data_IF_934521249951
#
_entry.id   IF_934521249951
#
_cell.length_a   1.000
_cell.length_b   1.000
_cell.length_c   1.000
_cell.angle_alpha   90.00
_cell.angle_beta   90.00
_cell.angle_gamma   90.00
#
_symmetry.space_group_name_H-M   'P 1'
#
loop_
_entity.id
_entity.type
_entity.pdbx_description
1 polymer ?
#
# COMPACT_ATOMS: atom_id res chain seq x y z
N UNK A 1 -19.97 -56.80 -48.66
CA UNK A 1 -20.36 -56.34 -49.72
C UNK A 1 -19.44 -54.92 -49.93
N UNK A 2 -18.59 -55.26 -50.87
CA UNK A 2 -18.10 -53.98 -51.55
C UNK A 2 -16.83 -53.02 -51.17
N UNK A 3 -15.77 -52.70 -51.32
CA UNK A 3 -14.76 -53.69 -52.34
C UNK A 3 -13.62 -52.07 -52.54
N UNK A 4 -11.91 -52.41 -51.96
CA UNK A 4 -10.81 -51.60 -52.68
C UNK A 4 -10.57 -50.07 -52.50
N UNK A 5 -8.80 -50.26 -51.18
CA UNK A 5 -7.84 -49.80 -52.08
C UNK A 5 -8.04 -48.32 -52.66
N UNK A 6 -6.44 -47.32 -52.78
CA UNK A 6 -5.77 -46.85 -51.14
C UNK A 6 -5.15 -45.63 -51.56
N UNK A 7 -3.74 -45.34 -51.43
CA UNK A 7 -2.20 -45.56 -50.60
C UNK A 7 -2.15 -44.19 -49.71
N UNK A 8 -0.74 -44.99 -49.16
CA UNK A 8 0.59 -44.42 -49.00
C UNK A 8 0.53 -42.97 -47.62
N UNK A 9 1.42 -42.98 -46.99
CA UNK A 9 3.20 -42.84 -46.77
C UNK A 9 3.27 -42.85 -45.38
N UNK A 10 4.43 -43.74 -44.82
CA UNK A 10 5.23 -43.53 -44.02
C UNK A 10 5.34 -44.11 -42.62
N UNK A 11 6.94 -45.03 -42.69
CA UNK A 11 7.03 -45.83 -41.48
C UNK A 11 8.45 -45.28 -41.03
N UNK A 12 8.74 -44.78 -39.16
CA UNK A 12 9.70 -46.12 -38.63
C UNK A 12 11.03 -45.19 -38.99
N UNK A 13 11.74 -45.29 -37.76
CA UNK A 13 13.08 -45.40 -37.00
C UNK A 13 14.24 -45.31 -37.42
N UNK A 14 15.17 -44.83 -37.02
CA UNK A 14 16.04 -45.42 -36.06
C UNK A 14 17.25 -44.31 -35.14
N UNK A 15 17.61 -44.83 -34.09
CA UNK A 15 19.08 -44.32 -33.39
C UNK A 15 19.78 -43.59 -33.64
N UNK A 16 20.23 -42.76 -32.77
CA UNK A 16 21.38 -43.48 -31.89
C UNK A 16 22.38 -42.26 -31.55
N UNK A 17 23.24 -42.62 -29.83
CA UNK A 17 23.72 -41.66 -29.01
C UNK A 17 24.97 -41.52 -29.65
N UNK A 18 25.65 -40.02 -29.31
CA UNK A 18 27.20 -40.55 -28.41
C UNK A 18 27.30 -39.01 -28.31
N UNK A 19 27.99 -38.36 -27.16
CA UNK A 19 28.03 -37.42 -26.04
C UNK A 19 29.15 -36.09 -26.54
N UNK A 20 28.95 -35.07 -26.26
CA UNK A 20 29.84 -33.94 -25.89
C UNK A 20 30.10 -33.32 -25.03
N UNK A 21 30.96 -32.81 -24.50
CA UNK A 21 32.39 -32.01 -23.55
C UNK A 21 31.61 -31.36 -22.51
N UNK A 22 32.31 -31.33 -21.37
CA UNK A 22 32.67 -30.33 -20.19
C UNK A 22 33.43 -29.41 -20.67
N UNK A 23 32.62 -28.02 -20.83
CA UNK A 23 33.55 -27.03 -21.34
C UNK A 23 34.12 -26.24 -20.36
N UNK A 24 35.55 -26.42 -19.51
CA UNK A 24 35.86 -25.69 -18.42
C UNK A 24 35.44 -24.15 -18.66
N UNK A 25 34.70 -23.86 -17.51
CA UNK A 25 34.33 -22.35 -17.17
C UNK A 25 35.92 -21.66 -16.12
N UNK A 26 36.52 -20.95 -16.80
CA UNK A 26 37.71 -19.92 -16.64
C UNK A 26 37.29 -19.24 -15.66
N UNK A 27 38.16 -19.43 -14.29
CA UNK A 27 37.83 -18.07 -13.41
C UNK A 27 38.57 -17.33 -13.73
N UNK A 28 38.37 -16.21 -13.88
CA UNK A 28 38.82 -15.07 -13.35
C UNK A 28 38.22 -14.17 -12.83
N UNK A 29 38.21 -14.06 -11.62
CA UNK A 29 38.10 -12.39 -10.88
C UNK A 29 38.88 -11.57 -10.78
N UNK A 30 38.06 -10.67 -11.53
CA UNK A 30 38.93 -8.93 -10.75
C UNK A 30 37.67 -8.58 -10.39
N UNK A 31 37.55 -7.78 -9.26
CA UNK A 31 36.40 -6.58 -8.62
C UNK A 31 36.84 -5.74 -9.74
N UNK A 32 36.25 -5.17 -9.98
CA UNK A 32 36.61 -3.79 -10.75
C UNK A 32 35.67 -2.78 -9.38
N UNK A 33 36.61 -2.40 -8.68
CA UNK A 33 36.64 -1.43 -7.45
C UNK A 33 36.24 -0.24 -7.93
N UNK A 34 35.39 0.24 -8.66
CA UNK A 34 35.75 1.85 -8.65
C UNK A 34 34.42 2.23 -7.23
N UNK A 35 35.39 2.77 -6.31
CA UNK A 35 35.00 3.06 -5.34
C UNK A 35 34.59 4.49 -6.12
N UNK A 36 32.83 4.42 -6.24
CA UNK A 36 32.07 5.53 -6.40
C UNK A 36 32.25 6.28 -4.76
N UNK A 37 33.49 7.05 -4.66
CA UNK A 37 33.83 8.35 -4.12
C UNK A 37 32.64 9.32 -4.70
N UNK A 38 31.22 9.02 -4.83
CA UNK A 38 30.30 10.01 -4.77
C UNK A 38 30.47 11.25 -3.08
N UNK A 39 31.35 11.59 -2.96
CA UNK A 39 31.75 12.76 -1.82
C UNK A 39 29.98 13.47 -2.60
N UNK A 40 28.94 12.69 -1.85
CA UNK A 40 27.61 13.54 -2.07
C UNK A 40 27.71 14.99 -1.66
N UNK A 41 27.68 16.41 -2.10
CA UNK A 41 28.13 17.90 -1.21
C UNK A 41 26.94 17.47 -0.01
N UNK A 42 27.55 17.74 0.76
CA UNK A 42 26.98 18.15 1.96
C UNK A 42 26.14 19.14 1.75
N UNK A 43 24.72 19.27 1.37
CA UNK A 43 24.13 20.37 1.39
C UNK A 43 24.31 20.78 3.28
N UNK A 44 24.78 22.17 3.17
CA UNK A 44 24.73 22.91 4.20
C UNK A 44 23.60 23.15 5.26
N UNK A 45 23.87 22.12 6.66
CA UNK A 45 22.32 21.95 7.41
C UNK A 45 21.13 23.38 6.98
N UNK A 46 20.69 23.18 7.23
CA UNK A 46 19.35 24.62 7.60
C UNK A 46 19.15 25.04 8.71
N UNK A 47 19.63 26.26 8.68
CA UNK A 47 19.32 26.75 9.87
C UNK A 47 18.08 26.34 10.31
N UNK A 48 17.90 27.13 12.03
CA UNK A 48 16.48 26.96 12.61
C UNK A 48 15.47 26.97 12.22
N UNK A 49 15.64 28.88 11.89
CA UNK A 49 14.81 29.12 11.20
C UNK A 49 14.30 29.04 9.54
N UNK A 50 15.33 28.30 8.66
CA UNK A 50 15.00 28.07 7.47
C UNK A 50 13.98 26.66 7.38
N UNK A 51 14.40 26.00 8.56
CA UNK A 51 13.67 24.43 9.00
C UNK A 51 12.56 25.03 9.18
N UNK A 52 12.14 26.12 10.30
CA UNK A 52 10.70 26.51 10.89
C UNK A 52 9.98 26.45 10.08
N UNK A 53 10.43 27.40 8.59
CA UNK A 53 9.70 28.00 7.72
C UNK A 53 9.34 26.82 6.32
N UNK A 54 9.84 25.73 6.41
CA UNK A 54 9.51 24.42 5.98
C UNK A 54 8.61 23.41 6.50
N UNK A 55 8.21 23.87 7.43
CA UNK A 55 7.15 22.73 8.53
C UNK A 55 5.85 22.91 7.80
N UNK A 56 5.35 21.62 7.48
CA UNK A 56 4.16 21.75 6.95
C UNK A 56 4.36 22.30 5.17
N UNK A 57 5.15 22.65 4.74
CA UNK A 57 5.69 22.30 2.93
C UNK A 57 5.93 21.47 2.26
N UNK A 58 5.11 21.33 1.54
CA UNK A 58 4.97 19.70 0.84
C UNK A 58 4.78 18.73 1.42
N UNK A 59 3.91 18.74 1.96
CA UNK A 59 3.66 17.53 3.51
C UNK A 59 2.02 17.07 2.87
N UNK A 60 2.35 15.54 2.70
CA UNK A 60 1.48 14.72 2.09
C UNK A 60 0.26 15.08 3.27
N UNK A 61 0.27 14.41 4.11
CA UNK A 61 -0.67 14.54 4.96
C UNK A 61 -1.35 15.98 5.62
N UNK A 62 -0.99 16.87 5.04
CA UNK A 62 -1.62 18.21 5.01
C UNK A 62 -2.48 18.10 3.85
N UNK A 63 -2.16 18.17 2.61
CA UNK A 63 -2.88 17.96 1.22
C UNK A 63 -3.95 16.47 1.54
N UNK A 64 -3.40 15.69 2.06
CA UNK A 64 -4.58 14.69 2.36
C UNK A 64 -5.60 15.54 3.24
N UNK A 65 -5.20 15.70 4.57
CA UNK A 65 -6.17 16.64 5.67
C UNK A 65 -7.28 17.74 4.62
N UNK A 66 -6.50 18.39 3.79
CA UNK A 66 -7.47 19.55 2.96
C UNK A 66 -8.17 18.55 1.79
N UNK A 67 -7.90 17.49 1.22
CA UNK A 67 -8.37 16.41 0.51
C UNK A 67 -9.53 15.73 0.89
N UNK A 68 -9.92 15.33 2.61
CA UNK A 68 -10.38 15.10 3.38
C UNK A 68 -11.56 16.28 3.63
N UNK A 69 -11.36 17.43 4.02
CA UNK A 69 -12.29 18.65 4.08
C UNK A 69 -13.24 18.86 2.95
N UNK A 70 -12.38 19.33 2.29
CA UNK A 70 -12.84 19.17 0.65
C UNK A 70 -14.06 18.30 0.02
N UNK A 71 -13.57 17.13 0.14
CA UNK A 71 -15.12 16.12 -0.14
C UNK A 71 -14.32 14.57 0.56
N UNK A 72 -15.48 14.52 2.03
CA UNK A 72 -15.21 13.53 2.67
C UNK A 72 -15.19 12.40 2.58
N UNK A 73 -16.94 12.39 2.05
CA UNK A 73 -17.48 11.53 1.49
C UNK A 73 -16.90 10.65 0.01
N UNK A 74 -16.04 11.23 -0.33
CA UNK A 74 -15.31 10.49 -1.91
C UNK A 74 -13.72 11.00 -1.60
N UNK A 75 -12.62 10.87 -0.83
CA UNK A 75 -11.59 11.74 -0.59
C UNK A 75 -10.42 11.20 -1.99
N UNK A 76 -11.01 9.59 -2.47
CA UNK A 76 -10.09 9.06 -3.38
C UNK A 76 -10.36 9.83 -4.90
N UNK A 77 -11.75 10.44 -4.99
CA UNK A 77 -11.93 10.78 -6.10
C UNK A 77 -12.70 10.07 -7.22
N UNK A 78 -12.89 8.77 -6.74
CA UNK A 78 -13.98 8.01 -7.97
C UNK A 78 -15.04 7.85 -7.71
N UNK A 79 -15.14 7.48 -9.30
CA UNK A 79 -16.84 7.77 -10.00
C UNK A 79 -17.65 6.80 -9.28
N UNK A 80 -18.35 7.37 -8.00
CA UNK A 80 -19.42 6.81 -7.17
C UNK A 80 -20.61 6.61 -7.79
N UNK A 81 -21.35 5.29 -7.22
CA UNK A 81 -22.84 4.66 -7.90
C UNK A 81 -22.92 3.79 -6.34
N UNK A 82 -24.42 3.64 -6.23
CA UNK A 82 -24.90 3.24 -5.34
C UNK A 82 -24.88 1.59 -6.10
N UNK A 83 -25.31 0.52 -5.14
CA UNK A 83 -25.21 -0.65 -5.27
C UNK A 83 -26.18 -1.19 -6.06
N UNK A 84 -26.43 -1.84 -7.00
CA UNK A 84 -27.47 -2.68 -7.86
C UNK A 84 -27.89 -3.93 -7.09
N UNK A 85 -29.46 -3.91 -7.22
CA UNK A 85 -29.79 -4.99 -6.39
C UNK A 85 -29.30 -6.67 -6.58
N UNK A 86 -28.91 -6.67 -7.74
CA UNK A 86 -28.11 -8.01 -8.24
C UNK A 86 -27.03 -7.97 -7.53
N UNK A 87 -26.00 -7.50 -7.44
CA UNK A 87 -24.82 -6.73 -6.65
C UNK A 87 -24.90 -7.14 -5.28
N UNK A 88 -26.21 -6.83 -4.70
CA UNK A 88 -26.30 -6.84 -3.03
C UNK A 88 -26.75 -8.27 -2.87
N UNK A 89 -27.53 -9.32 -4.36
CA UNK A 89 -27.25 -10.37 -3.83
C UNK A 89 -26.42 -11.14 -3.90
N UNK A 90 -25.70 -10.73 -5.04
CA UNK A 90 -24.20 -11.25 -5.32
C UNK A 90 -23.34 -11.56 -4.06
N UNK A 91 -23.27 -10.23 -3.42
CA UNK A 91 -22.63 -9.84 -2.14
C UNK A 91 -23.02 -10.86 -0.72
N UNK A 92 -24.03 -10.66 -0.80
CA UNK A 92 -24.68 -11.84 0.14
C UNK A 92 -24.64 -13.12 0.10
N UNK A 93 -24.62 -13.91 -0.96
CA UNK A 93 -24.49 -14.78 -0.93
C UNK A 93 -22.56 -15.26 -1.26
N UNK A 94 -21.99 -14.63 -1.00
CA UNK A 94 -20.53 -14.54 -1.00
C UNK A 94 -20.60 -14.15 0.45
N UNK A 95 -21.16 -14.47 1.16
CA UNK A 95 -20.91 -13.64 2.60
C UNK A 95 -20.71 -12.63 3.36
N UNK A 96 -21.02 -11.61 2.48
CA UNK A 96 -20.59 -9.71 2.38
C UNK A 96 -22.00 -9.51 3.52
N UNK A 97 -21.93 -8.93 4.30
CA UNK A 97 -23.20 -8.18 4.90
C UNK A 97 -22.79 -6.73 5.46
N UNK A 98 -23.97 -5.74 5.19
CA UNK A 98 -24.09 -4.38 5.71
C UNK A 98 -25.22 -4.14 6.64
N UNK A 99 -25.15 -3.16 7.53
CA UNK A 99 -25.76 -2.78 8.43
C UNK A 99 -26.64 -1.97 7.30
N UNK A 100 -26.93 -1.44 6.28
CA UNK A 100 -27.31 -0.56 5.42
C UNK A 100 -26.70 -0.13 4.07
N UNK A 101 -27.00 -1.01 3.26
CA UNK A 101 -26.54 -1.35 1.65
C UNK A 101 -26.41 -0.08 1.34
N UNK A 102 -27.67 1.12 1.65
CA UNK A 102 -27.60 2.48 1.07
C UNK A 102 -26.35 3.30 1.68
N UNK A 103 -25.33 3.16 2.66
CA UNK A 103 -24.17 3.52 2.69
C UNK A 103 -23.23 3.02 2.01
N UNK A 104 -23.35 2.18 0.92
CA UNK A 104 -22.48 1.46 0.54
C UNK A 104 -21.76 2.06 -0.54
N UNK A 105 -21.22 2.77 -1.24
CA UNK A 105 -20.94 3.02 -3.20
C UNK A 105 -19.86 2.09 -3.44
N UNK A 106 -19.85 2.43 -4.39
CA UNK A 106 -18.60 1.59 -5.36
C UNK A 106 -18.23 2.21 -6.17
N UNK A 107 -17.41 1.97 -6.82
CA UNK A 107 -17.12 2.67 -8.04
C UNK A 107 -17.84 1.97 -9.15
N UNK A 108 -17.68 2.85 -10.57
CA UNK A 108 -18.47 2.25 -11.52
C UNK A 108 -18.39 1.14 -12.37
N UNK A 109 -17.12 0.44 -12.49
CA UNK A 109 -16.43 -0.70 -12.59
C UNK A 109 -15.94 -1.74 -11.27
N UNK A 110 -17.49 -1.84 -10.61
CA UNK A 110 -17.00 -2.57 -9.05
C UNK A 110 -17.10 -4.11 -9.79
N UNK A 111 -16.50 -4.57 -9.40
CA UNK A 111 -16.51 -6.07 -9.34
C UNK A 111 -16.91 -7.08 -8.01
N UNK A 112 -18.17 -7.45 -7.75
CA UNK A 112 -18.54 -7.86 -6.32
C UNK A 112 -18.58 -9.57 -6.08
N UNK A 113 -17.58 -9.53 -7.41
CA UNK A 113 -16.93 -11.62 -6.96
C UNK A 113 -15.61 -11.30 -6.09
N UNK A 114 -14.87 -9.99 -6.28
CA UNK A 114 -14.16 -9.98 -5.99
C UNK A 114 -14.23 -9.52 -3.99
N UNK A 115 -15.07 -9.56 -3.49
CA UNK A 115 -15.77 -9.31 -2.52
C UNK A 115 -16.20 -10.43 -1.88
N UNK A 116 -15.45 -10.55 -0.49
CA UNK A 116 -16.42 -11.95 -0.20
C UNK A 116 -16.04 -12.13 1.50
N UNK A 117 -16.98 -12.63 2.10
CA UNK A 117 -16.80 -12.57 3.61
C UNK A 117 -16.95 -11.44 4.09
N UNK A 118 -17.11 -10.16 4.10
CA UNK A 118 -16.76 -9.00 4.47
C UNK A 118 -18.11 -8.09 5.25
N UNK A 119 -17.81 -7.66 6.44
CA UNK A 119 -18.43 -7.24 7.04
C UNK A 119 -18.62 -5.59 6.74
N UNK A 120 -19.60 -5.00 6.28
CA UNK A 120 -19.63 -3.32 5.91
C UNK A 120 -20.80 -2.99 7.09
N UNK A 121 -19.86 -1.77 7.78
CA UNK A 121 -20.40 -0.69 9.01
C UNK A 121 -20.55 0.64 8.43
N UNK A 122 -21.42 1.04 8.61
CA UNK A 122 -20.97 3.08 8.36
C UNK A 122 -21.13 3.21 6.33
N UNK A 123 -20.59 4.63 6.54
CA UNK A 123 -20.09 4.66 5.19
C UNK A 123 -19.29 3.90 4.55
N UNK A 124 -19.56 3.36 3.68
CA UNK A 124 -18.30 2.45 3.02
C UNK A 124 -18.28 2.59 1.44
N UNK A 125 -16.83 3.09 1.10
CA UNK A 125 -16.57 3.19 -0.97
C UNK A 125 -15.92 2.33 -1.22
N UNK A 126 -16.16 1.75 -2.18
CA UNK A 126 -15.23 0.23 -2.39
C UNK A 126 -14.58 1.05 -3.86
N UNK A 127 -13.56 0.32 -3.83
CA UNK A 127 -13.01 0.63 -5.45
C UNK A 127 -13.05 -0.26 -6.52
N UNK A 128 -12.73 -0.22 -7.63
CA UNK A 128 -12.64 -1.24 -8.79
C UNK A 128 -11.41 -2.31 -8.08
N UNK A 129 -11.49 -3.51 -8.35
CA UNK A 129 -11.11 -4.78 -8.17
C UNK A 129 -10.74 -5.56 -9.17
N UNK A 130 -9.69 -5.48 -10.27
CA UNK A 130 -9.46 -6.07 -11.42
C UNK A 130 -8.08 -6.51 -11.31
N UNK A 131 -7.52 -6.25 -10.82
CA UNK A 131 -5.94 -6.63 -11.05
C UNK A 131 -5.11 -7.74 -10.25
N UNK A 132 -4.22 -8.04 -10.23
CA UNK A 132 -3.13 -8.71 -8.96
C UNK A 132 -2.45 -7.51 -8.17
N UNK A 133 -1.67 -8.16 -7.08
CA UNK A 133 -0.66 -7.12 -6.65
C UNK A 133 -0.21 -8.57 -5.89
N UNK A 134 1.53 -8.07 -5.86
CA UNK A 134 2.43 -8.83 -5.14
C UNK A 134 2.23 -8.64 -3.84
N UNK A 135 2.02 -9.44 -2.76
CA UNK A 135 2.64 -9.22 -1.40
C UNK A 135 3.57 -10.33 -0.92
N UNK A 136 4.34 -11.04 -1.40
CA UNK A 136 5.62 -11.72 -1.31
C UNK A 136 6.11 -11.77 -2.44
N UNK A 137 7.72 -11.29 -2.70
CA UNK A 137 8.73 -11.98 -3.77
C UNK A 137 8.45 -13.60 -4.88
N UNK A 138 7.39 -12.88 -5.67
CA UNK A 138 7.36 -14.24 -6.60
C UNK A 138 5.34 -14.90 -6.22
N UNK A 139 4.88 -14.26 -5.05
CA UNK A 139 3.56 -14.54 -4.90
C UNK A 139 2.66 -13.51 -4.76
N UNK A 140 1.59 -13.74 -5.92
CA UNK A 140 0.72 -12.32 -6.51
C UNK A 140 -0.50 -13.04 -5.91
N UNK A 141 -1.30 -11.97 -5.43
CA UNK A 141 -3.19 -12.33 -5.27
C UNK A 141 -3.46 -11.77 -5.71
N UNK A 142 -4.88 -12.04 -6.25
CA UNK A 142 -5.94 -11.21 -6.85
C UNK A 142 -6.51 -9.84 -6.03
N UNK A 143 -6.42 -8.73 -6.42
CA UNK A 143 -7.31 -7.52 -5.83
C UNK A 143 -8.35 -8.08 -5.18
N UNK A 144 -8.94 -7.29 -4.61
CA UNK A 144 -10.58 -7.55 -3.10
C UNK A 144 -10.47 -7.70 -1.82
N UNK A 145 -11.61 -7.35 -1.35
CA UNK A 145 -11.65 -7.51 -0.16
C UNK A 145 -12.43 -8.73 0.59
N UNK A 146 -11.18 -9.82 1.31
CA UNK A 146 -11.45 -11.18 1.94
C UNK A 146 -11.15 -11.04 3.47
N UNK A 147 -12.44 -11.68 3.99
CA UNK A 147 -12.29 -12.33 5.48
C UNK A 147 -11.96 -10.58 6.47
N UNK A 148 -13.12 -9.81 6.11
CA UNK A 148 -12.77 -8.63 6.69
C UNK A 148 -13.76 -8.12 7.20
N UNK A 149 -13.37 -6.70 8.04
CA UNK A 149 -14.57 -5.94 8.54
C UNK A 149 -14.22 -4.36 8.31
N UNK A 150 -14.90 -3.63 7.91
CA UNK A 150 -14.69 -2.42 7.65
C UNK A 150 -15.83 -1.56 7.95
N UNK A 151 -15.48 -0.56 9.10
CA UNK A 151 -16.27 0.45 9.87
C UNK A 151 -15.87 2.21 8.99
N UNK A 152 -16.78 2.62 8.16
CA UNK A 152 -16.69 3.88 7.61
C UNK A 152 -15.68 4.30 6.83
N UNK A 153 -14.90 3.51 5.58
CA UNK A 153 -13.84 3.24 5.28
C UNK A 153 -14.00 3.98 3.89
N UNK A 154 -13.37 4.38 3.13
CA UNK A 154 -12.74 4.41 2.09
C UNK A 154 -11.29 3.40 1.20
N UNK A 155 -11.87 2.88 0.30
CA UNK A 155 -10.79 1.69 -0.30
C UNK A 155 -10.72 1.92 -1.70
N UNK A 156 -9.52 2.20 -2.49
CA UNK A 156 -9.17 2.81 -3.30
C UNK A 156 -9.19 1.17 -4.50
N UNK A 157 -8.84 1.86 -5.78
CA UNK A 157 -8.81 0.65 -6.65
C UNK A 157 -7.68 -0.47 -6.19
N UNK A 158 -7.79 -1.44 -6.73
CA UNK A 158 -6.84 -2.75 -6.90
C UNK A 158 -6.20 -2.52 -5.70
N UNK A 159 -7.18 -2.20 -4.68
CA UNK A 159 -6.40 -2.83 -3.62
C UNK A 159 -6.49 -4.20 -2.74
N UNK A 160 -5.95 -5.28 -1.99
CA UNK A 160 -5.79 -6.42 -1.19
C UNK A 160 -6.26 -6.02 0.01
N UNK A 161 -6.84 -6.10 0.61
CA UNK A 161 -7.72 -6.41 1.82
C UNK A 161 -7.89 -7.94 2.24
N UNK A 162 -6.89 -8.51 2.80
CA UNK A 162 -7.30 -10.07 2.96
C UNK A 162 -6.55 -10.29 4.84
N UNK A 163 -7.82 -11.26 5.33
CA UNK A 163 -8.05 -11.37 6.83
C UNK A 163 -7.77 -9.98 7.89
N UNK A 164 -8.35 -8.74 7.30
CA UNK A 164 -8.42 -7.66 8.12
C UNK A 164 -9.34 -7.54 9.20
N UNK A 165 -9.28 -8.23 10.13
CA UNK A 165 -9.95 -8.08 11.43
C UNK A 165 -10.88 -6.72 11.85
N UNK A 166 -10.32 -5.49 11.51
CA UNK A 166 -11.11 -4.72 11.69
C UNK A 166 -10.19 -3.37 10.89
N UNK A 167 -10.56 -2.46 10.05
CA UNK A 167 -10.44 -1.25 9.53
C UNK A 167 -11.58 -0.11 9.74
N UNK A 168 -11.61 0.60 10.29
CA UNK A 168 -12.31 1.87 11.17
C UNK A 168 -11.33 2.94 10.82
N UNK A 169 -12.75 3.61 10.30
CA UNK A 169 -12.54 5.42 9.88
C UNK A 169 -10.88 5.33 9.00
N UNK A 170 -10.75 5.04 8.17
CA UNK A 170 -9.42 4.60 7.53
C UNK A 170 -9.68 4.78 6.08
N UNK A 171 -8.77 6.01 5.10
CA UNK A 171 -8.94 5.74 3.81
C UNK A 171 -7.66 5.08 3.54
N UNK A 172 -7.91 3.91 2.68
CA UNK A 172 -7.04 2.78 2.58
C UNK A 172 -6.72 2.92 0.79
N UNK A 173 -5.63 3.86 0.02
CA UNK A 173 -5.06 4.33 -1.24
C UNK A 173 -5.13 3.61 -2.38
N UNK A 174 -4.92 3.79 -3.32
CA UNK A 174 -5.07 2.35 -4.83
C UNK A 174 -3.57 1.62 -4.37
N UNK A 175 -3.99 0.51 -4.73
CA UNK A 175 -3.13 -0.59 -5.14
C UNK A 175 -1.97 -1.08 -3.46
N UNK A 176 -3.46 -0.44 -1.75
CA UNK A 176 -2.43 -1.18 -0.34
C UNK A 176 -2.64 -2.30 -0.63
N UNK A 177 -1.87 -3.12 0.63
CA UNK A 177 -1.99 -4.28 0.68
C UNK A 177 -2.10 -4.39 2.11
N UNK A 178 -3.21 -4.57 2.58
CA UNK A 178 -3.22 -4.97 4.32
C UNK A 178 -3.53 -6.35 4.32
N UNK A 179 -2.69 -6.91 4.64
CA UNK A 179 -2.73 -8.68 4.77
C UNK A 179 -2.36 -9.08 6.14
N UNK A 180 -3.41 -9.97 6.95
CA UNK A 180 -3.71 -10.70 8.13
C UNK A 180 -2.60 -9.69 8.96
N UNK A 181 -3.89 -8.00 9.03
CA UNK A 181 -4.29 -7.45 10.06
C UNK A 181 -5.14 -7.82 11.09
N UNK A 182 -4.46 -7.64 12.59
CA UNK A 182 -5.76 -7.33 13.52
C UNK A 182 -6.68 -6.47 13.94
N UNK A 183 -6.03 -5.39 13.42
CA UNK A 183 -6.75 -4.24 13.46
C UNK A 183 -5.86 -2.43 13.18
N UNK A 184 -6.90 -1.90 12.50
CA UNK A 184 -6.29 -0.37 11.50
C UNK A 184 -7.32 0.21 12.19
N UNK A 185 -7.13 1.16 13.03
CA UNK A 185 -8.70 1.73 12.98
C UNK A 185 -7.88 3.60 13.62
N UNK A 186 -8.40 4.62 13.09
CA UNK A 186 -8.38 5.94 13.29
C UNK A 186 -9.16 6.78 13.76
N UNK A 187 -9.19 7.66 14.93
CA UNK A 187 -10.16 7.98 15.29
C UNK A 187 -10.10 9.69 14.75
N UNK A 188 -11.41 10.58 14.71
CA UNK A 188 -11.35 12.01 14.20
C UNK A 188 -9.93 13.21 15.15
N UNK A 189 -10.05 12.38 16.42
CA UNK A 189 -9.10 13.57 17.49
C UNK A 189 -7.74 12.82 17.24
N UNK A 190 -7.55 11.91 16.53
CA UNK A 190 -5.91 11.23 16.38
C UNK A 190 -5.40 12.32 15.58
N UNK A 191 -3.78 13.15 16.66
CA UNK A 191 -2.70 13.91 16.08
C UNK A 191 -1.62 13.10 15.16
N UNK A 192 -1.27 11.77 15.88
CA UNK A 192 -0.39 11.16 15.49
C UNK A 192 1.30 11.27 16.53
N UNK A 193 0.87 12.20 17.18
CA UNK A 193 1.46 12.70 18.03
C UNK A 193 2.49 14.19 17.32
N UNK A 194 1.65 14.40 16.63
CA UNK A 194 2.01 16.25 15.74
C UNK A 194 1.67 17.30 17.15
N UNK A 195 2.51 18.04 16.99
CA UNK A 195 2.29 18.84 18.20
C UNK A 195 3.01 18.88 19.58
N UNK A 196 3.15 17.16 19.59
CA UNK A 196 4.03 17.07 21.06
C UNK A 196 5.31 17.54 21.30
N UNK A 197 5.68 18.34 22.21
CA UNK A 197 7.26 18.21 22.03
C UNK A 197 7.29 17.04 23.38
N UNK A 198 8.85 16.10 22.93
CA UNK A 198 9.72 14.91 23.19
C UNK A 198 10.98 15.53 23.74
N UNK A 199 10.92 15.07 24.78
CA UNK A 199 12.34 15.36 25.94
C UNK A 199 13.18 14.09 25.45
N UNK A 200 13.72 14.43 24.73
CA UNK A 200 15.33 14.36 24.53
C UNK A 200 16.78 13.98 25.23
N UNK A 201 17.54 12.88 25.75
CA UNK A 201 18.24 13.07 26.42
C UNK A 201 17.73 13.65 28.31
N UNK A 202 16.92 13.21 28.19
CA UNK A 202 16.86 14.10 29.66
C UNK A 202 17.54 14.37 31.13
N UNK A 203 18.21 12.91 30.52
CA UNK A 203 20.06 12.48 31.51
C UNK A 203 20.69 13.84 31.68
N UNK A 204 20.70 14.64 30.50
CA UNK A 204 21.97 15.68 29.74
C UNK A 204 21.16 16.59 29.49
N UNK A 205 20.39 16.97 30.47
CA UNK A 205 19.19 17.99 30.48
C UNK A 205 18.19 18.16 30.41
N UNK A 206 17.87 17.37 28.68
CA UNK A 206 16.66 17.54 28.35
C UNK A 206 16.86 18.29 27.29
N UNK A 207 16.23 18.60 26.09
CA UNK A 207 16.11 18.88 24.73
C UNK A 207 14.70 18.55 24.38
N UNK A 208 13.73 19.83 24.43
CA UNK A 208 12.50 19.49 23.94
C UNK A 208 12.32 19.24 22.11
N UNK A 209 12.09 18.49 21.56
CA UNK A 209 11.66 18.11 20.41
C UNK A 209 10.88 18.35 20.03
N UNK A 210 10.28 19.51 19.15
CA UNK A 210 8.54 19.59 18.91
C UNK A 210 8.23 18.17 17.71
N UNK A 211 6.93 17.88 17.53
CA UNK A 211 6.93 16.53 16.59
C UNK A 211 5.97 16.86 15.56
N UNK A 212 6.16 17.03 14.16
CA UNK A 212 5.78 17.00 12.88
C UNK A 212 5.77 15.61 11.94
N UNK A 213 4.47 15.98 11.65
CA UNK A 213 4.40 14.88 10.65
C UNK A 213 5.57 14.02 9.53
N UNK A 214 6.47 15.33 8.97
CA UNK A 214 7.38 15.03 8.22
C UNK A 214 8.95 15.36 9.01
N UNK A 215 9.00 15.02 10.18
CA UNK A 215 9.62 15.55 11.34
C UNK A 215 11.03 14.13 10.80
N UNK A 216 12.78 14.44 10.36
CA UNK A 216 13.25 13.68 10.01
C UNK A 216 14.03 13.59 11.18
N UNK A 217 15.16 12.54 11.32
CA UNK A 217 16.19 11.93 12.42
C UNK A 217 17.55 13.40 12.18
N UNK A 218 17.51 14.00 11.04
CA UNK A 218 18.44 15.03 11.05
C UNK A 218 17.66 16.25 11.71
N UNK A 219 16.45 16.68 11.15
CA UNK A 219 15.65 17.92 11.66
C UNK A 219 15.35 18.04 13.24
N UNK A 220 15.37 16.61 13.66
CA UNK A 220 15.23 16.59 15.47
C UNK A 220 16.45 16.78 16.11
N UNK A 221 17.51 16.50 15.43
CA UNK A 221 19.19 16.43 15.71
C UNK A 221 19.08 17.85 15.65
N UNK A 222 19.05 18.68 14.31
CA UNK A 222 19.46 19.97 14.54
C UNK A 222 18.48 21.08 15.56
N UNK A 223 17.49 20.78 15.54
CA UNK A 223 16.91 21.47 16.67
C UNK A 223 17.06 20.91 18.04
N UNK A 224 17.75 19.33 18.17
CA UNK A 224 18.13 19.51 19.37
C UNK A 224 19.83 19.65 19.64
N UNK A 225 20.29 20.21 18.75
CA UNK A 225 21.81 20.65 19.06
C UNK A 225 21.63 22.02 19.31
N UNK A 226 20.80 23.10 18.27
CA UNK A 226 20.83 24.84 18.30
C UNK A 226 20.20 24.94 18.79
N UNK A 227 18.99 24.91 19.29
CA UNK A 227 18.19 25.44 20.06
C UNK A 227 18.74 25.34 21.50
N UNK A 228 19.19 26.88 21.42
CA UNK A 228 20.54 26.81 22.98
C UNK A 228 19.75 26.70 24.16
N UNK A 229 20.46 26.39 25.14
CA UNK A 229 20.23 26.20 26.46
C UNK A 229 19.25 27.60 26.85
N UNK A 230 18.38 27.67 26.75
CA UNK A 230 17.50 28.51 27.13
C UNK A 230 17.85 28.12 28.64
N UNK A 231 18.34 29.42 29.37
CA UNK A 231 18.90 29.65 30.77
C UNK A 231 17.95 28.87 31.92
N UNK A 232 17.90 28.19 32.44
CA UNK A 232 17.36 27.71 33.83
C UNK A 232 17.70 28.58 34.66
#
# INVERSE_FOLDING_TARGET
MSNAQPPAVGKTASHAAEPRAVAKRRDSSAPDTTVVTGAKAVEAAPTLTELAARIGQDAELVDAGHLVAKRPANVLGLLLRDLSREEIAVMEDRGCRADDWKLIQVAQDFDPFRVRRVHLHGRCVLGRFAGEVEVMPGISLATGIYDSTLIACQVGNDCLLENVRFAANVIIDREAVLFDVGSITCSGAATFGCGLDIAVGPETGGREVPVWAELTVGHAALIARERGDGEG
#
